data_IF_422569605022
#
_entry.id   IF_422569605022
#
_cell.length_a   1.000
_cell.length_b   1.000
_cell.length_c   1.000
_cell.angle_alpha   90.00
_cell.angle_beta   90.00
_cell.angle_gamma   90.00
#
_symmetry.space_group_name_H-M   'P 1'
#
loop_
_entity.id
_entity.type
_entity.pdbx_description
1 polymer ?
#
# COMPACT_ATOMS: atom_id res chain seq x y z
N UNK A 1 2.55 -0.25 52.62
CA UNK A 1 3.70 0.14 51.63
C UNK A 1 3.39 0.39 50.15
N UNK A 2 3.05 1.85 49.27
CA UNK A 2 3.07 2.14 48.50
C UNK A 2 4.03 1.68 47.71
N UNK A 3 3.96 0.67 46.75
CA UNK A 3 4.35 0.82 45.69
C UNK A 3 4.80 1.92 44.20
N UNK A 4 5.20 2.96 44.73
CA UNK A 4 5.60 3.98 43.58
C UNK A 4 5.84 3.27 42.10
N UNK A 5 5.33 2.91 41.56
CA UNK A 5 5.80 2.36 40.02
C UNK A 5 6.28 3.84 39.31
N UNK A 6 7.41 3.77 38.99
CA UNK A 6 8.43 4.68 38.31
C UNK A 6 7.77 4.74 36.84
N UNK A 7 6.88 5.66 36.30
CA UNK A 7 6.13 5.78 35.05
C UNK A 7 7.82 5.88 34.48
N UNK A 8 7.94 4.73 32.98
CA UNK A 8 8.87 5.05 32.75
C UNK A 8 8.60 6.41 31.58
N UNK A 9 9.61 7.06 31.51
CA UNK A 9 9.24 8.70 31.03
C UNK A 9 9.05 8.09 29.36
N UNK A 10 8.48 8.92 28.71
CA UNK A 10 7.57 8.64 27.31
C UNK A 10 8.66 9.24 26.64
N UNK A 11 9.31 8.51 25.65
CA UNK A 11 9.94 9.00 24.58
C UNK A 11 10.10 10.02 23.88
N UNK A 12 8.61 10.46 23.90
CA UNK A 12 7.34 11.10 23.04
C UNK A 12 6.35 11.63 23.87
N UNK A 13 6.39 12.91 23.83
CA UNK A 13 4.91 13.88 24.30
C UNK A 13 4.48 14.14 22.85
N UNK A 14 3.02 13.75 23.33
CA UNK A 14 2.03 14.44 21.55
C UNK A 14 1.22 15.61 22.11
N UNK A 15 1.16 16.76 21.19
CA UNK A 15 1.16 17.86 21.90
C UNK A 15 -0.02 18.36 20.42
N UNK A 16 -1.15 18.15 20.56
CA UNK A 16 -1.59 18.41 18.85
C UNK A 16 -2.23 19.95 18.86
N UNK A 17 -1.83 20.78 18.03
CA UNK A 17 -2.40 22.14 17.58
C UNK A 17 -4.10 21.95 17.47
N UNK A 18 -4.78 23.15 17.48
CA UNK A 18 -6.10 22.76 17.43
C UNK A 18 -6.63 22.67 15.64
N UNK A 19 -5.48 23.12 15.00
CA UNK A 19 -5.56 22.80 13.63
C UNK A 19 -5.40 21.67 13.51
N UNK A 20 -4.69 20.78 13.79
CA UNK A 20 -4.38 19.76 14.00
C UNK A 20 -5.51 18.31 14.42
N UNK A 21 -6.12 18.90 15.66
CA UNK A 21 -6.82 18.62 16.12
C UNK A 21 -8.30 18.65 14.74
N UNK A 22 -8.27 19.66 14.23
CA UNK A 22 -9.87 19.63 13.02
C UNK A 22 -9.54 18.75 12.00
N UNK A 23 -7.80 18.40 11.45
CA UNK A 23 -7.98 17.52 10.79
C UNK A 23 -8.48 16.35 10.86
N UNK A 24 -7.61 16.13 11.95
CA UNK A 24 -7.60 14.15 12.76
C UNK A 24 -9.50 13.92 12.83
N UNK A 25 -10.57 15.14 13.42
CA UNK A 25 -11.74 14.83 13.45
C UNK A 25 -12.58 15.07 12.23
N UNK A 26 -12.20 15.65 10.92
CA UNK A 26 -12.43 15.48 9.51
C UNK A 26 -12.22 14.34 9.14
N UNK A 27 -11.18 14.09 9.23
CA UNK A 27 -10.44 12.82 8.76
C UNK A 27 -11.17 11.57 9.30
N UNK A 28 -12.05 11.49 10.15
CA UNK A 28 -12.26 10.28 11.38
C UNK A 28 -13.76 10.59 10.89
N UNK A 29 -14.36 11.42 10.71
CA UNK A 29 -15.50 11.51 10.61
C UNK A 29 -16.19 11.53 9.05
N UNK A 30 -15.02 11.52 7.86
CA UNK A 30 -15.26 10.70 6.73
C UNK A 30 -15.40 9.55 6.69
N UNK A 31 -16.47 8.99 6.26
CA UNK A 31 -17.06 7.99 5.64
C UNK A 31 -16.18 7.14 4.46
N UNK A 32 -15.53 8.14 3.71
CA UNK A 32 -14.61 6.97 2.80
C UNK A 32 -13.17 6.80 3.49
N UNK A 33 -12.87 7.26 4.94
CA UNK A 33 -11.93 7.02 5.12
C UNK A 33 -11.26 5.58 5.19
N UNK A 34 -10.08 5.10 4.66
CA UNK A 34 -9.76 3.70 4.95
C UNK A 34 -9.36 3.16 6.57
N UNK A 35 -10.00 2.21 6.97
CA UNK A 35 -9.57 1.52 8.31
C UNK A 35 -8.52 2.13 8.88
N UNK A 36 -7.16 1.96 8.10
CA UNK A 36 -6.32 2.04 8.94
C UNK A 36 -5.88 3.53 9.00
N UNK A 37 -6.51 4.32 8.08
CA UNK A 37 -5.98 6.16 8.50
C UNK A 37 -6.62 6.26 9.70
N UNK A 38 -8.29 6.08 9.31
CA UNK A 38 -9.07 5.88 10.78
C UNK A 38 -8.48 5.53 12.32
N UNK A 39 -8.22 4.48 12.22
CA UNK A 39 -7.22 3.90 13.13
C UNK A 39 -6.28 4.84 13.93
N UNK A 40 -5.08 4.95 12.72
CA UNK A 40 -3.95 5.78 12.70
C UNK A 40 -4.41 7.47 13.82
N UNK A 41 -5.38 8.13 13.06
CA UNK A 41 -6.26 9.68 13.62
C UNK A 41 -6.36 9.24 15.14
N UNK A 42 -7.41 7.88 15.27
CA UNK A 42 -7.75 8.19 16.76
C UNK A 42 -6.64 7.64 17.52
N UNK A 43 -5.68 6.85 17.13
CA UNK A 43 -4.62 6.75 18.54
C UNK A 43 -4.16 8.02 18.46
N UNK A 44 -3.58 8.74 17.81
CA UNK A 44 -2.94 10.05 17.77
C UNK A 44 -4.19 11.04 18.58
N UNK A 45 -4.95 11.30 18.34
CA UNK A 45 -5.99 12.35 19.34
C UNK A 45 -6.01 11.48 20.74
N UNK A 46 -6.08 9.97 21.22
CA UNK A 46 -6.34 9.60 22.36
C UNK A 46 -4.74 9.94 23.09
N UNK A 47 -3.71 9.92 22.47
CA UNK A 47 -2.49 10.22 22.61
C UNK A 47 -1.83 11.75 23.25
N UNK A 48 -3.01 12.77 22.34
CA UNK A 48 -3.41 14.08 23.00
C UNK A 48 -3.23 14.55 24.57
N UNK A 49 -1.95 15.22 25.04
CA UNK A 49 -2.03 15.12 26.43
C UNK A 49 -2.79 16.30 26.78
N UNK A 50 -3.08 17.10 26.00
CA UNK A 50 -4.25 17.99 26.28
C UNK A 50 -5.60 17.86 26.31
N UNK A 51 -5.79 17.10 25.41
CA UNK A 51 -7.37 16.91 25.07
C UNK A 51 -7.48 15.17 25.16
N UNK A 52 -6.55 14.25 25.01
CA UNK A 52 -6.46 12.56 24.72
C UNK A 52 -7.39 12.43 25.97
N UNK A 53 -7.27 10.95 25.83
CA UNK A 53 -7.45 9.94 27.03
C UNK A 53 -6.59 9.76 28.15
N UNK A 54 -5.33 10.47 27.85
CA UNK A 54 -4.25 9.93 29.03
C UNK A 54 -3.58 8.61 29.16
N UNK A 55 -3.85 7.77 28.65
CA UNK A 55 -4.28 6.60 28.26
C UNK A 55 -2.05 6.27 27.84
N UNK A 56 -1.99 4.86 28.44
CA UNK A 56 -0.75 4.26 27.63
C UNK A 56 -0.70 3.53 26.80
N UNK A 57 0.92 3.59 25.83
CA UNK A 57 0.70 2.71 24.47
C UNK A 57 -0.21 1.38 24.38
N UNK A 58 -0.28 0.96 25.67
CA UNK A 58 -0.40 -0.47 25.19
C UNK A 58 -1.85 0.04 25.48
N UNK A 59 -2.32 0.26 26.54
CA UNK A 59 -4.29 0.58 26.90
C UNK A 59 -4.41 0.90 25.40
N UNK A 60 -3.78 1.81 24.50
CA UNK A 60 -4.15 2.18 23.38
C UNK A 60 -4.18 1.20 22.07
N UNK A 61 -3.25 0.31 22.16
CA UNK A 61 -3.31 -0.56 21.66
C UNK A 61 -4.18 -1.99 21.70
N UNK A 62 -4.82 -2.30 22.96
CA UNK A 62 -5.64 -2.38 22.82
C UNK A 62 -6.90 -2.19 22.44
N UNK A 63 -7.20 -1.08 23.63
CA UNK A 63 -8.63 -0.44 22.57
C UNK A 63 -9.01 -0.53 21.05
N UNK A 64 -7.80 -0.27 20.48
CA UNK A 64 -7.87 0.19 18.94
C UNK A 64 -7.70 -1.71 18.21
N UNK A 65 -7.48 -2.53 19.03
CA UNK A 65 -6.87 -4.02 18.42
C UNK A 65 -5.93 -3.97 17.32
N UNK A 66 -4.64 -3.12 18.15
CA UNK A 66 -3.61 -2.87 17.67
C UNK A 66 -2.03 -3.57 18.27
N UNK A 67 -1.11 -4.13 17.96
CA UNK A 67 0.23 -4.21 18.80
C UNK A 67 0.76 -2.64 19.36
N UNK A 68 1.36 -2.72 20.52
CA UNK A 68 1.93 -1.74 20.78
C UNK A 68 2.86 -1.12 19.97
N UNK A 69 3.69 -1.87 18.94
CA UNK A 69 4.32 -1.70 18.05
C UNK A 69 3.99 -0.12 17.57
N UNK A 70 2.83 -0.88 16.58
CA UNK A 70 2.08 0.03 15.91
C UNK A 70 1.60 1.84 16.46
N UNK A 71 1.15 1.96 17.77
CA UNK A 71 0.67 2.77 18.63
C UNK A 71 2.44 3.35 18.96
N UNK A 72 3.53 2.89 18.73
CA UNK A 72 4.86 3.68 18.49
C UNK A 72 5.27 3.88 16.92
N UNK A 73 5.11 3.26 16.25
CA UNK A 73 4.81 3.84 14.80
C UNK A 73 4.39 4.65 14.31
N UNK A 74 3.25 4.90 15.13
CA UNK A 74 1.74 5.98 14.54
C UNK A 74 2.84 7.71 14.97
N UNK A 75 3.25 7.06 16.85
CA UNK A 75 3.75 8.20 17.60
C UNK A 75 5.23 8.67 16.78
N UNK A 76 5.90 8.05 16.52
CA UNK A 76 7.24 8.53 15.30
C UNK A 76 6.90 9.13 14.19
N UNK A 77 6.38 8.47 13.59
CA UNK A 77 5.88 8.73 11.91
C UNK A 77 4.86 10.19 11.82
N UNK A 78 4.02 10.61 13.08
CA UNK A 78 3.92 12.14 13.44
C UNK A 78 4.98 12.56 13.57
N UNK A 79 5.78 12.63 14.79
CA UNK A 79 7.01 13.54 15.11
C UNK A 79 7.99 13.92 13.90
N UNK A 80 7.97 12.80 13.53
CA UNK A 80 8.97 12.76 12.39
C UNK A 80 8.85 13.38 10.98
N UNK A 81 7.18 13.24 10.37
CA UNK A 81 6.94 13.51 8.91
C UNK A 81 5.44 14.83 9.35
N UNK A 82 5.04 14.60 10.78
CA UNK A 82 3.58 15.46 10.75
C UNK A 82 2.59 14.83 10.78
N UNK A 83 1.24 15.45 10.78
CA UNK A 83 -0.14 15.50 10.94
C UNK A 83 -0.80 15.14 9.13
N UNK A 84 0.35 15.42 8.10
CA UNK A 84 -0.20 14.58 6.66
C UNK A 84 0.17 13.16 6.64
N UNK A 85 1.24 12.76 6.90
CA UNK A 85 1.31 11.70 7.49
C UNK A 85 0.50 10.23 7.72
N UNK A 86 -0.15 10.93 8.87
CA UNK A 86 -1.03 9.94 9.79
C UNK A 86 -2.54 10.17 8.78
N UNK A 87 -2.82 11.76 8.08
CA UNK A 87 -4.62 11.49 7.61
C UNK A 87 -4.17 11.34 6.33
N UNK A 88 -3.35 10.92 5.94
CA UNK A 88 -3.28 10.03 4.94
C UNK A 88 -2.92 8.88 4.37
N UNK A 89 -3.43 8.01 3.46
CA UNK A 89 -3.12 6.59 3.01
C UNK A 89 -1.93 7.06 2.10
N UNK A 90 -0.79 6.26 2.34
CA UNK A 90 0.56 6.34 1.93
C UNK A 90 0.54 4.76 1.17
N UNK A 91 0.64 4.51 -0.33
CA UNK A 91 0.64 3.57 -0.77
C UNK A 91 2.13 3.56 -0.60
N UNK A 92 3.12 1.79 -0.16
CA UNK A 92 4.37 1.46 -0.01
C UNK A 92 4.34 1.55 -1.52
N UNK A 93 5.47 1.99 -2.04
CA UNK A 93 6.04 1.88 -3.24
C UNK A 93 7.11 0.29 -4.02
N UNK A 94 7.49 0.03 -2.69
CA UNK A 94 7.57 -1.29 -2.63
C UNK A 94 6.33 -2.81 -2.84
N UNK A 95 5.46 -2.19 -2.30
CA UNK A 95 4.44 -3.04 -2.13
C UNK A 95 4.41 -4.13 -3.56
N UNK A 96 3.74 -5.37 -3.96
CA UNK A 96 3.52 -5.93 -4.57
C UNK A 96 2.65 -5.68 -5.69
N UNK A 97 1.47 -5.03 -4.81
CA UNK A 97 0.78 -4.18 -5.72
C UNK A 97 1.24 -2.71 -6.40
N UNK A 98 2.56 -2.28 -6.15
CA UNK A 98 3.14 -1.16 -6.42
C UNK A 98 3.88 -1.47 -7.73
N UNK A 99 5.01 -2.54 -7.43
CA UNK A 99 5.47 -3.33 -8.50
C UNK A 99 4.74 -3.82 -9.11
N UNK A 100 3.93 -3.95 -10.16
CA UNK A 100 3.28 -4.15 -11.21
C UNK A 100 4.34 -4.34 -12.31
N UNK A 101 4.53 -5.37 -12.69
CA UNK A 101 5.31 -6.25 -14.08
C UNK A 101 4.73 -5.18 -15.81
N UNK A 102 4.06 -5.11 -15.60
CA UNK A 102 3.13 -4.99 -16.49
C UNK A 102 1.96 -3.65 -16.22
N UNK A 103 2.58 -2.47 -17.02
CA UNK A 103 1.65 -1.37 -17.02
C UNK A 103 0.95 -1.33 -18.45
N UNK A 104 -0.10 -0.24 -18.61
CA UNK A 104 -0.72 -0.40 -19.93
C UNK A 104 0.38 -0.39 -21.16
N UNK A 105 1.37 0.09 -21.14
CA UNK A 105 2.40 -0.19 -22.09
C UNK A 105 2.73 -1.13 -22.76
N UNK A 106 3.10 -1.61 -21.43
CA UNK A 106 4.02 -3.26 -21.59
C UNK A 106 2.15 -3.99 -21.96
N UNK A 107 1.12 -3.98 -21.15
CA UNK A 107 -0.03 -5.02 -22.39
C UNK A 107 -0.62 -4.41 -23.40
N UNK A 108 -0.07 -3.19 -23.97
CA UNK A 108 -0.37 -2.96 -25.34
C UNK A 108 0.92 -3.78 -26.58
N UNK A 109 1.61 -3.88 -26.21
CA UNK A 109 2.95 -4.22 -26.60
C UNK A 109 3.09 -5.37 -26.89
N UNK A 110 2.95 -6.23 -25.41
CA UNK A 110 2.34 -8.03 -25.82
C UNK A 110 1.35 -8.16 -27.02
N UNK A 111 0.24 -7.24 -26.53
CA UNK A 111 -1.12 -7.87 -28.32
C UNK A 111 -0.40 -6.98 -28.97
N UNK A 112 0.57 -6.14 -29.54
CA UNK A 112 0.59 -5.73 -30.57
C UNK A 112 2.13 -7.22 -31.27
N UNK A 113 2.80 -7.33 -30.22
CA UNK A 113 3.59 -8.78 -30.59
C UNK A 113 2.80 -9.97 -30.96
N UNK A 114 1.44 -10.51 -30.36
CA UNK A 114 0.62 -11.10 -30.76
C UNK A 114 0.02 -11.46 -31.77
N UNK A 115 -0.08 -10.11 -32.40
CA UNK A 115 -0.88 -9.87 -33.49
C UNK A 115 0.17 -10.28 -34.40
N UNK A 116 1.38 -10.27 -34.35
CA UNK A 116 2.24 -10.09 -35.79
C UNK A 116 2.36 -11.62 -35.70
N UNK A 117 2.63 -11.90 -37.01
CA UNK A 117 2.96 -13.14 -37.83
C UNK A 117 3.95 -14.12 -36.77
N UNK A 118 3.86 -15.35 -36.36
CA UNK A 118 4.69 -16.04 -35.60
C UNK A 118 6.31 -16.23 -36.24
N UNK A 119 7.39 -16.18 -35.35
CA UNK A 119 8.39 -15.84 -36.16
C UNK A 119 8.82 -17.32 -36.78
N UNK A 120 9.95 -17.15 -37.90
CA UNK A 120 10.79 -18.44 -38.83
C UNK A 120 10.78 -19.87 -37.94
N UNK A 121 9.64 -20.87 -38.14
CA UNK A 121 10.01 -22.36 -38.25
C UNK A 121 8.75 -22.16 -37.21
N UNK A 122 7.71 -21.38 -36.91
CA UNK A 122 6.00 -22.13 -36.27
C UNK A 122 5.53 -21.03 -36.66
N UNK A 123 4.26 -22.29 -37.09
CA UNK A 123 3.25 -21.86 -37.58
C UNK A 123 2.05 -21.17 -36.83
N UNK A 124 2.29 -21.01 -35.78
CA UNK A 124 1.32 -19.88 -34.60
C UNK A 124 2.56 -19.56 -33.27
N UNK A 125 1.95 -18.72 -32.60
CA UNK A 125 2.01 -18.51 -31.38
C UNK A 125 2.10 -19.12 -30.15
N UNK A 126 2.70 -19.20 -29.43
CA UNK A 126 2.91 -20.26 -28.06
C UNK A 126 2.88 -18.83 -27.09
N UNK A 127 2.09 -19.00 -26.00
CA UNK A 127 2.56 -18.50 -24.39
C UNK A 127 4.35 -18.47 -24.55
N UNK A 128 4.77 -19.72 -24.62
CA UNK A 128 6.42 -19.80 -24.53
C UNK A 128 6.94 -18.75 -25.71
N UNK A 129 6.67 -18.73 -26.45
CA UNK A 129 7.38 -17.98 -28.04
C UNK A 129 7.04 -16.38 -27.69
N UNK A 130 5.99 -16.18 -27.49
CA UNK A 130 5.65 -14.81 -26.82
C UNK A 130 6.48 -14.27 -25.71
N UNK A 131 6.86 -15.36 -24.30
CA UNK A 131 7.75 -14.77 -23.28
C UNK A 131 8.86 -14.74 -23.98
N UNK A 132 9.15 -15.12 -24.81
CA UNK A 132 10.81 -15.31 -25.40
C UNK A 132 10.89 -14.38 -26.28
N UNK A 133 9.94 -13.62 -26.92
CA UNK A 133 9.80 -12.54 -27.81
C UNK A 133 9.83 -11.18 -27.08
N UNK A 134 8.49 -11.17 -26.17
CA UNK A 134 8.73 -10.28 -25.20
C UNK A 134 9.57 -9.78 -24.63
N UNK A 135 10.65 -10.47 -23.39
CA UNK A 135 12.06 -10.28 -22.86
C UNK A 135 12.99 -9.39 -23.97
N UNK A 136 12.87 -10.24 -25.38
CA UNK A 136 14.47 -9.27 -26.57
C UNK A 136 13.46 -7.71 -26.28
N UNK A 137 12.15 -7.75 -26.92
CA UNK A 137 11.64 -6.68 -26.88
C UNK A 137 11.48 -5.44 -26.06
N UNK A 138 11.24 -6.06 -25.27
CA UNK A 138 10.50 -5.04 -23.97
C UNK A 138 11.89 -5.12 -22.65
N UNK A 139 12.78 -5.41 -22.39
CA UNK A 139 13.50 -6.10 -21.42
C UNK A 139 13.42 -5.75 -19.89
N UNK A 140 12.00 -6.28 -19.93
CA UNK A 140 11.01 -6.70 -18.72
C UNK A 140 11.25 -8.23 -18.38
N UNK A 141 11.57 -8.77 -17.54
CA UNK A 141 11.44 -9.85 -17.44
C UNK A 141 9.45 -10.15 -16.86
N UNK A 142 8.71 -10.82 -18.18
CA UNK A 142 7.52 -11.25 -18.00
C UNK A 142 7.37 -12.45 -18.21
N UNK A 143 6.36 -13.01 -17.12
CA UNK A 143 6.29 -14.31 -17.17
C UNK A 143 4.89 -14.89 -18.11
N UNK A 144 5.09 -16.03 -18.30
CA UNK A 144 3.82 -16.94 -19.50
C UNK A 144 2.29 -16.42 -19.14
N UNK A 145 2.62 -16.43 -17.33
CA UNK A 145 1.12 -16.38 -16.78
C UNK A 145 0.53 -15.28 -16.91
N UNK A 146 1.36 -13.96 -16.48
CA UNK A 146 0.79 -12.58 -16.81
C UNK A 146 0.66 -12.27 -17.88
N UNK A 147 1.55 -12.74 -19.33
CA UNK A 147 1.14 -12.95 -20.50
C UNK A 147 -0.14 -13.83 -20.84
N UNK A 148 -0.68 -14.51 -20.22
CA UNK A 148 -1.87 -15.27 -20.45
C UNK A 148 -3.05 -14.61 -19.70
N UNK A 149 -2.55 -13.68 -18.59
CA UNK A 149 -3.83 -13.09 -18.41
C UNK A 149 -4.47 -11.65 -18.71
N UNK A 150 -2.84 -10.80 -19.76
CA UNK A 150 -3.45 -9.98 -20.64
C UNK A 150 -4.07 -10.49 -21.63
N UNK A 151 -3.91 -11.55 -22.43
CA UNK A 151 -4.35 -12.07 -23.69
C UNK A 151 -6.15 -12.32 -23.39
N UNK A 152 -6.18 -12.91 -22.02
CA UNK A 152 -7.76 -13.41 -21.49
C UNK A 152 -8.38 -12.29 -21.46
N UNK A 153 -7.82 -11.56 -20.93
CA UNK A 153 -8.89 -9.61 -20.52
C UNK A 153 -9.02 -9.26 -21.65
N UNK A 154 -8.06 -9.57 -22.96
CA UNK A 154 -8.63 -9.11 -24.04
C UNK A 154 -9.32 -10.05 -25.51
N UNK A 155 -9.10 -11.07 -24.73
CA UNK A 155 -10.25 -12.05 -25.61
C UNK A 155 -9.51 -12.56 -26.92
N UNK A 156 -8.38 -12.56 -26.81
CA UNK A 156 -7.09 -12.89 -27.72
C UNK A 156 -6.80 -14.28 -27.74
N UNK A 157 -7.19 -15.30 -28.68
CA UNK A 157 -6.92 -16.43 -28.49
C UNK A 157 -5.58 -16.78 -29.42
N UNK A 158 -4.55 -17.79 -29.09
CA UNK A 158 -3.57 -17.63 -29.86
C UNK A 158 -4.09 -18.98 -31.30
N UNK A 159 -4.64 -19.68 -30.84
CA UNK A 159 -5.21 -20.35 -31.26
C UNK A 159 -5.71 -20.01 -33.05
N UNK A 160 -6.63 -19.23 -32.93
CA UNK A 160 -7.11 -18.60 -34.31
C UNK A 160 -6.27 -17.56 -34.82
N UNK A 161 -5.64 -17.53 -34.33
CA UNK A 161 -4.44 -15.76 -35.26
C UNK A 161 -3.93 -17.49 -36.24
N UNK A 162 -4.17 -17.32 -37.53
CA UNK A 162 -3.79 -17.34 -39.14
C UNK A 162 -3.51 -16.58 -39.95
#
# INVERSE_FOLDING_TARGET
MAVLLMAKNKKYTIRLTDAERLILDQTIQNKKTCKTVLKRCQILRDLDEVRGSGQTHARIAHIYAVCPATVTNVVKAYVTKGIDEISRYHINPNSGASIRKSDSRTEAEIIRIAGLPAPNGHSRWTLRLLEEQAHKELDIPISKDTIRRILKKQNIDLTKTS
#
